data_IF_440907331257
#
_entry.id   IF_440907331257
#
_cell.length_a   1.000
_cell.length_b   1.000
_cell.length_c   1.000
_cell.angle_alpha   90.00
_cell.angle_beta   90.00
_cell.angle_gamma   90.00
#
_symmetry.space_group_name_H-M   'P 1'
#
loop_
_entity.id
_entity.type
_entity.pdbx_description
1 polymer ?
#
# COMPACT_ATOMS: atom_id res chain seq x y z
N UNK A 1 -0.92 9.14 -9.29
CA UNK A 1 -2.60 8.62 -8.62
C UNK A 1 -3.63 9.92 -9.43
N UNK A 2 -3.08 10.77 -9.12
CA UNK A 2 -4.28 11.88 -9.28
C UNK A 2 -5.01 12.17 -10.44
N UNK A 3 -3.84 12.12 -11.71
CA UNK A 3 -4.45 12.38 -13.15
C UNK A 3 -5.49 10.99 -13.75
N UNK A 4 -5.06 9.63 -12.84
CA UNK A 4 -5.89 8.41 -13.56
C UNK A 4 -7.16 8.93 -12.36
N UNK A 5 -7.06 9.35 -11.25
CA UNK A 5 -8.54 9.25 -10.70
C UNK A 5 -9.49 10.00 -11.44
N UNK A 6 -8.69 11.13 -12.27
CA UNK A 6 -9.64 12.82 -12.49
C UNK A 6 -10.31 11.85 -13.91
N UNK A 7 -9.23 11.40 -14.75
CA UNK A 7 -9.87 10.89 -16.54
C UNK A 7 -10.42 9.28 -16.31
N UNK A 8 -9.92 8.02 -14.92
CA UNK A 8 -11.38 7.39 -15.12
C UNK A 8 -12.09 7.03 -14.14
N UNK A 9 -12.07 7.81 -13.17
CA UNK A 9 -13.02 8.14 -12.01
C UNK A 9 -14.05 7.24 -11.69
N UNK A 10 -12.59 5.77 -11.05
CA UNK A 10 -12.94 4.87 -10.23
C UNK A 10 -14.45 4.92 -9.46
N UNK A 11 -15.58 3.93 -9.66
CA UNK A 11 -16.54 3.60 -8.62
C UNK A 11 -16.19 3.00 -7.30
N UNK A 12 -14.89 1.97 -7.48
CA UNK A 12 -14.07 1.53 -6.31
C UNK A 12 -12.57 1.47 -6.88
N UNK A 13 -11.87 1.45 -5.88
CA UNK A 13 -10.38 0.75 -5.98
C UNK A 13 -9.44 -0.34 -5.11
N UNK A 14 -9.09 -1.11 -5.70
CA UNK A 14 -8.19 -2.46 -5.39
C UNK A 14 -6.76 -1.78 -5.42
N UNK A 15 -6.29 -1.57 -3.75
CA UNK A 15 -5.10 -1.43 -3.56
C UNK A 15 -4.42 -2.42 -3.40
N UNK A 16 -3.35 -2.88 -4.35
CA UNK A 16 -2.54 -4.42 -3.90
C UNK A 16 -1.35 -3.78 -2.75
N UNK A 17 -1.06 -4.27 -2.06
CA UNK A 17 -0.30 -3.72 -0.90
C UNK A 17 1.05 -4.66 -0.41
N UNK A 18 1.72 -5.19 -1.47
CA UNK A 18 2.73 -5.48 -1.41
C UNK A 18 4.03 -5.13 0.10
N UNK A 19 4.72 -5.55 0.55
CA UNK A 19 5.59 -5.24 1.38
C UNK A 19 7.17 -5.77 1.00
N UNK A 20 6.94 -6.99 0.31
CA UNK A 20 8.32 -6.34 -1.01
C UNK A 20 9.38 -4.97 -1.42
N UNK A 21 8.64 -3.88 -1.31
CA UNK A 21 8.65 -2.73 -1.20
C UNK A 21 9.18 -2.28 -0.41
N UNK A 22 8.96 -2.59 0.55
CA UNK A 22 9.87 -1.78 1.74
C UNK A 22 11.41 -2.98 1.85
N UNK A 23 11.98 -2.07 2.42
CA UNK A 23 13.73 -2.75 2.49
C UNK A 23 14.19 -4.25 2.69
N UNK A 24 13.37 -5.14 1.92
CA UNK A 24 13.79 -6.46 1.94
C UNK A 24 14.44 -7.11 1.32
N UNK A 25 14.58 -8.25 1.81
CA UNK A 25 16.04 -9.14 0.75
C UNK A 25 15.74 -9.44 -0.35
N UNK A 26 14.69 -9.35 -0.88
CA UNK A 26 14.54 -9.96 -2.30
C UNK A 26 13.93 -8.53 -3.05
N UNK A 27 13.81 -7.59 -2.57
CA UNK A 27 13.12 -6.06 -2.69
C UNK A 27 14.55 -5.28 -3.37
N UNK A 28 14.67 -4.51 -4.31
CA UNK A 28 15.68 -3.74 -4.59
C UNK A 28 15.39 -2.11 -3.98
N UNK A 29 13.81 -1.98 -3.53
CA UNK A 29 13.69 -0.56 -2.78
C UNK A 29 13.55 -0.33 -1.35
N UNK A 30 14.08 0.83 -1.04
CA UNK A 30 14.50 1.58 -0.16
C UNK A 30 13.53 2.14 0.74
N UNK A 31 12.20 1.58 0.86
CA UNK A 31 10.72 2.66 1.69
C UNK A 31 10.92 2.27 2.77
N UNK A 32 10.87 3.15 3.68
CA UNK A 32 10.32 3.08 5.21
C UNK A 32 8.28 2.42 5.32
N UNK A 33 8.77 2.05 6.59
CA UNK A 33 7.38 1.92 6.82
C UNK A 33 6.05 3.12 6.44
N UNK A 34 6.76 4.12 6.92
CA UNK A 34 6.01 5.42 7.09
C UNK A 34 5.46 5.60 5.60
N UNK A 35 6.96 5.70 4.60
CA UNK A 35 6.81 6.27 3.41
C UNK A 35 5.56 5.23 2.77
N UNK A 36 5.87 4.11 3.20
CA UNK A 36 5.40 3.16 1.91
C UNK A 36 3.64 3.52 2.89
N UNK A 37 3.32 3.69 3.75
CA UNK A 37 1.75 4.12 4.58
C UNK A 37 1.21 5.25 3.88
N UNK A 38 1.93 5.99 3.58
CA UNK A 38 1.55 7.48 2.99
C UNK A 38 0.65 7.61 1.56
N UNK A 39 1.52 5.93 0.78
CA UNK A 39 0.67 5.65 -0.87
C UNK A 39 -0.81 5.34 -0.14
N UNK A 40 -1.37 4.28 1.11
CA UNK A 40 -2.60 3.94 1.72
C UNK A 40 -3.14 5.43 1.93
N UNK A 41 -2.52 6.05 2.32
CA UNK A 41 -3.34 7.14 3.00
C UNK A 41 -3.65 8.63 2.27
N UNK A 42 -2.66 8.42 0.94
CA UNK A 42 -3.13 9.01 0.21
C UNK A 42 -4.59 8.91 -1.19
N UNK A 43 -4.53 7.07 -1.48
CA UNK A 43 -5.12 6.50 -1.85
C UNK A 43 -7.36 6.84 -1.05
N UNK A 44 -6.81 6.62 0.24
CA UNK A 44 -7.99 6.85 1.33
C UNK A 44 -8.71 8.49 0.92
N UNK A 45 -7.32 9.48 0.79
CA UNK A 45 -8.25 10.84 0.95
C UNK A 45 -9.43 11.08 -0.88
N UNK A 46 -9.10 10.13 -1.79
CA UNK A 46 -9.91 10.10 -2.67
C UNK A 46 -11.66 10.06 -2.36
N UNK A 47 -11.98 9.32 -0.99
CA UNK A 47 -13.08 9.31 -0.94
C UNK A 47 -13.98 8.30 -2.03
N UNK A 48 -13.48 7.06 -2.25
CA UNK A 48 -13.95 6.21 -3.19
C UNK A 48 -13.65 4.69 -2.14
N UNK A 49 -14.51 4.25 -2.08
CA UNK A 49 -14.64 2.66 -1.24
C UNK A 49 -13.41 1.81 -2.03
N UNK A 50 -12.61 1.53 -1.23
CA UNK A 50 -11.08 0.64 -1.48
C UNK A 50 -10.90 -0.06 0.02
N UNK A 51 -10.63 -1.25 -1.72
CA UNK A 51 -10.04 -2.93 -1.37
C UNK A 51 -8.74 -2.67 -0.92
N UNK A 52 -8.04 -3.22 0.25
CA UNK A 52 -6.45 -3.12 0.40
C UNK A 52 -6.39 -4.83 0.30
N UNK A 53 -5.58 -5.00 -0.10
CA UNK A 53 -4.72 -6.29 -0.21
C UNK A 53 -3.88 -6.59 -0.32
N UNK A 54 -2.88 -7.61 0.57
CA UNK A 54 -2.05 -8.23 0.78
C UNK A 54 -0.94 -8.14 -0.88
N UNK A 55 0.11 -8.78 -0.36
CA UNK A 55 1.32 -8.74 -1.77
C UNK A 55 2.26 -9.83 -1.18
N UNK A 56 3.25 -9.58 -1.83
CA UNK A 56 4.88 -9.80 -1.63
C UNK A 56 5.50 -9.51 -0.50
N UNK A 57 6.14 -10.56 -0.06
CA UNK A 57 6.41 -9.76 1.50
C UNK A 57 7.36 -10.66 1.83
N UNK A 58 8.94 -10.93 2.01
CA UNK A 58 9.39 -12.42 2.24
C UNK A 58 10.21 -12.47 3.69
N UNK A 59 10.72 -11.02 3.84
CA UNK A 59 11.02 -10.51 5.54
C UNK A 59 9.97 -10.85 6.05
N UNK A 60 9.41 -12.14 7.05
CA UNK A 60 8.25 -12.32 7.89
C UNK A 60 8.76 -11.37 9.21
N UNK A 61 9.77 -10.94 9.80
CA UNK A 61 10.07 -10.06 10.93
C UNK A 61 9.22 -8.65 10.73
N UNK A 62 8.90 -8.14 9.24
CA UNK A 62 8.49 -7.03 9.29
C UNK A 62 7.04 -7.02 8.70
N UNK A 63 6.60 -8.31 8.09
CA UNK A 63 5.34 -8.24 7.88
C UNK A 63 4.06 -8.50 8.77
N UNK A 64 4.53 -9.06 10.05
CA UNK A 64 3.77 -8.88 10.88
C UNK A 64 2.88 -7.45 11.76
N UNK A 65 4.28 -6.82 12.14
CA UNK A 65 3.90 -5.68 12.85
C UNK A 65 3.43 -4.66 11.26
N UNK A 66 3.89 -4.53 10.08
CA UNK A 66 3.13 -4.03 9.56
C UNK A 66 1.23 -4.48 8.90
N UNK A 67 1.25 -5.73 9.08
CA UNK A 67 -0.73 -5.09 8.84
C UNK A 67 -1.39 -5.18 9.95
N UNK A 68 -0.98 -5.17 11.00
CA UNK A 68 -1.39 -4.63 12.54
C UNK A 68 -1.20 -3.66 12.57
N UNK A 69 -0.30 -2.31 12.01
CA UNK A 69 -0.71 -1.00 11.24
C UNK A 69 -1.69 -0.97 10.34
N UNK A 70 -2.35 -1.52 9.52
CA UNK A 70 -2.83 -0.76 8.45
C UNK A 70 -4.12 -1.20 9.17
N UNK A 71 -4.53 -2.22 9.84
CA UNK A 71 -6.09 -2.62 10.18
C UNK A 71 -7.01 -1.19 10.62
N UNK A 72 -7.75 -0.96 10.28
CA UNK A 72 -8.55 0.13 10.48
C UNK A 72 -8.60 0.65 12.19
#
# INVERSE_FOLDING_TARGET
MSRIMKMFRPGAVVLQYGVDSLSDRLGCFNLSIKGHGECVRYMRSFNVPLLLIGGGGYTIHKLLPYQSKLSP
#
